data_IF_857497218459
#
_entry.id   IF_857497218459
#
_cell.length_a   1.000
_cell.length_b   1.000
_cell.length_c   1.000
_cell.angle_alpha   90.00
_cell.angle_beta   90.00
_cell.angle_gamma   90.00
#
_symmetry.space_group_name_H-M   'P 1'
#
loop_
_entity.id
_entity.type
_entity.pdbx_description
1 polymer ?
#
# COMPACT_ATOMS: atom_id res chain seq x y z
N UNK A 1 -8.66 10.66 1.45
CA UNK A 1 -7.59 11.21 1.22
C UNK A 1 -7.34 10.59 -0.38
N UNK A 2 -6.69 11.34 -1.05
CA UNK A 2 -6.15 10.61 -2.49
C UNK A 2 -5.12 10.16 -2.33
N UNK A 3 -4.89 9.27 -2.99
CA UNK A 3 -3.67 8.12 -3.25
C UNK A 3 -2.26 9.40 -3.69
N UNK A 4 -1.26 9.13 -3.18
CA UNK A 4 0.21 10.15 -3.40
C UNK A 4 1.05 9.08 -3.41
N UNK A 5 1.61 9.22 -4.36
CA UNK A 5 3.40 8.55 -4.78
C UNK A 5 4.08 9.58 -5.13
N UNK A 6 5.82 9.43 -4.75
CA UNK A 6 6.64 10.12 -4.73
C UNK A 6 8.28 9.67 -5.16
N UNK A 7 8.77 9.86 -5.48
CA UNK A 7 10.54 9.77 -5.71
C UNK A 7 11.31 9.44 -4.11
N UNK A 8 12.15 8.68 -3.57
CA UNK A 8 12.54 8.84 -2.52
C UNK A 8 14.09 9.40 -2.54
N UNK A 9 14.65 9.82 -1.25
CA UNK A 9 16.09 10.21 -1.67
C UNK A 9 17.14 9.31 -0.97
N UNK A 10 18.31 9.27 -0.85
CA UNK A 10 19.45 8.49 -0.75
C UNK A 10 19.27 8.38 0.74
N UNK A 11 18.82 8.83 1.85
CA UNK A 11 19.12 8.93 3.52
C UNK A 11 18.78 7.94 3.77
N UNK A 12 20.11 7.35 4.99
CA UNK A 12 20.15 6.39 5.99
C UNK A 12 19.16 6.24 6.79
N UNK A 13 18.40 7.47 6.85
CA UNK A 13 17.85 7.71 8.26
C UNK A 13 16.55 6.92 8.13
N UNK A 14 15.55 6.91 9.49
CA UNK A 14 14.38 6.02 9.60
C UNK A 14 13.44 5.70 8.28
N UNK A 15 13.79 4.60 7.32
CA UNK A 15 13.03 4.18 6.89
C UNK A 15 11.17 4.13 6.85
N UNK A 16 11.02 4.88 7.73
CA UNK A 16 9.38 4.65 8.07
C UNK A 16 8.78 6.42 8.22
N UNK A 17 10.13 7.15 7.52
CA UNK A 17 9.97 9.16 7.86
C UNK A 17 9.66 8.77 5.94
N UNK A 18 8.74 9.84 5.22
CA UNK A 18 8.72 10.18 4.27
C UNK A 18 9.80 9.95 2.95
N UNK A 19 10.69 10.60 3.36
CA UNK A 19 11.96 10.72 2.56
C UNK A 19 11.94 11.14 1.05
N UNK A 20 10.82 12.29 1.41
CA UNK A 20 10.89 13.38 -0.23
C UNK A 20 11.92 13.75 -0.61
N UNK A 21 12.44 13.79 -1.53
CA UNK A 21 13.13 14.50 -2.48
C UNK A 21 13.47 15.73 -1.91
N UNK A 22 14.20 16.83 -2.21
CA UNK A 22 13.79 18.37 -2.30
C UNK A 22 14.86 18.75 -3.40
N UNK A 23 14.15 19.33 -4.59
CA UNK A 23 12.41 19.46 -4.32
C UNK A 23 11.74 18.40 -4.10
N UNK A 24 10.56 18.50 -4.14
CA UNK A 24 9.66 17.23 -4.11
C UNK A 24 9.58 16.92 -5.52
N UNK A 25 9.68 15.18 -5.06
CA UNK A 25 9.52 14.74 -6.88
C UNK A 25 7.79 13.63 -6.74
N UNK A 26 6.50 14.34 -7.26
CA UNK A 26 5.37 13.45 -7.21
C UNK A 26 5.17 12.29 -8.37
N UNK A 27 5.13 11.50 -8.15
CA UNK A 27 4.89 10.37 -9.12
C UNK A 27 3.15 10.37 -9.74
N UNK A 28 2.54 10.35 -10.89
CA UNK A 28 1.36 10.37 -11.23
C UNK A 28 0.97 8.90 -11.18
N UNK A 29 -0.26 8.47 -11.55
CA UNK A 29 -0.96 7.03 -10.87
C UNK A 29 -0.67 6.76 -12.75
N UNK A 30 -0.70 6.96 -13.59
CA UNK A 30 -0.60 6.72 -14.84
C UNK A 30 1.25 6.23 -15.65
N UNK A 31 1.86 6.48 -14.27
CA UNK A 31 3.47 6.81 -14.16
C UNK A 31 3.50 5.14 -13.50
N UNK A 32 2.08 4.76 -12.48
CA UNK A 32 2.14 3.59 -11.88
C UNK A 32 1.90 2.28 -12.68
N UNK A 33 0.54 2.82 -13.58
CA UNK A 33 0.30 1.85 -14.83
C UNK A 33 0.89 1.22 -14.99
N UNK A 34 2.35 2.08 -16.03
CA UNK A 34 3.20 1.77 -16.84
C UNK A 34 3.90 0.95 -16.43
N UNK A 35 4.21 1.00 -14.98
CA UNK A 35 5.05 0.12 -14.16
C UNK A 35 3.78 -1.21 -13.59
N UNK A 36 3.21 -1.78 -13.77
CA UNK A 36 1.95 -2.75 -13.82
C UNK A 36 1.49 -2.45 -11.95
N UNK A 37 1.44 -1.18 -11.29
CA UNK A 37 0.82 -0.99 -10.43
C UNK A 37 -0.34 -0.41 -10.68
N UNK A 38 -2.08 -1.30 -10.19
CA UNK A 38 -2.87 -1.12 -10.19
C UNK A 38 -3.36 -0.38 -9.54
N UNK A 39 -4.64 0.74 -9.22
CA UNK A 39 -5.10 1.09 -8.07
C UNK A 39 -6.81 1.32 -8.30
N UNK A 40 -7.78 1.06 -7.07
CA UNK A 40 -8.61 1.01 -6.97
C UNK A 40 -9.42 1.98 -5.64
N UNK A 41 -9.80 3.03 -5.72
CA UNK A 41 -10.54 3.53 -4.63
C UNK A 41 -11.94 2.80 -4.19
N UNK A 42 -11.99 2.14 -2.81
CA UNK A 42 -13.02 1.99 -2.16
C UNK A 42 -13.18 2.27 -0.83
N UNK A 43 -14.99 2.33 -0.24
CA UNK A 43 -14.79 2.67 1.12
C UNK A 43 -14.28 1.24 2.17
N UNK A 44 -13.47 1.90 2.96
CA UNK A 44 -13.12 0.62 3.81
C UNK A 44 -13.89 0.32 4.92
N UNK A 45 -15.10 1.03 5.23
CA UNK A 45 -15.94 0.76 6.31
C UNK A 45 -16.74 -0.46 5.64
N UNK A 46 -16.77 -0.87 4.35
CA UNK A 46 -18.03 -1.54 3.33
C UNK A 46 -17.10 -2.20 2.75
N UNK A 47 -16.21 -3.25 3.19
CA UNK A 47 -15.39 -4.20 2.73
C UNK A 47 -15.76 -5.56 1.99
N UNK A 48 -17.33 -6.00 2.05
CA UNK A 48 -18.06 -6.93 1.45
C UNK A 48 -18.62 -6.08 0.51
N UNK A 49 -18.48 -4.97 -0.01
CA UNK A 49 -19.30 -4.49 -1.17
C UNK A 49 -19.05 -4.68 -2.42
N UNK A 50 -19.86 -4.84 -3.54
CA UNK A 50 -19.91 -5.35 -5.26
C UNK A 50 -19.01 -4.90 -5.42
N UNK A 51 -18.08 -3.75 -5.47
CA UNK A 51 -16.81 -3.06 -6.06
C UNK A 51 -15.38 -3.70 -5.93
N UNK A 52 -15.36 -4.71 -4.50
CA UNK A 52 -14.28 -5.37 -4.07
C UNK A 52 -14.72 -6.74 -4.91
N UNK A 53 -15.98 -6.49 -4.58
CA UNK A 53 -16.39 -8.63 -5.67
C UNK A 53 -16.13 -8.39 -7.01
N UNK A 54 -16.30 -7.05 -7.70
CA UNK A 54 -16.19 -6.83 -9.42
C UNK A 54 -14.59 -7.07 -9.40
N UNK A 55 -13.58 -6.59 -8.64
CA UNK A 55 -12.38 -6.70 -8.51
C UNK A 55 -11.78 -7.59 -8.74
N UNK A 56 -11.95 -8.57 -7.35
CA UNK A 56 -11.63 -9.62 -7.19
C UNK A 56 -11.82 -10.79 -8.32
N UNK A 57 -13.45 -10.84 -8.70
CA UNK A 57 -13.64 -11.85 -10.16
C UNK A 57 -12.91 -11.23 -11.48
N UNK A 58 -12.51 -10.21 -11.86
CA UNK A 58 -11.99 -9.42 -12.73
C UNK A 58 -10.54 -10.28 -13.07
N UNK A 59 -9.87 -10.38 -12.01
CA UNK A 59 -8.79 -10.24 -11.41
C UNK A 59 -8.17 -12.31 -10.84
N UNK A 60 -8.97 -12.39 -10.41
CA UNK A 60 -8.93 -13.93 -10.14
C UNK A 60 -8.71 -14.19 -9.05
N UNK A 61 -8.87 -13.19 -7.99
CA UNK A 61 -8.41 -13.15 -6.43
C UNK A 61 -9.91 -14.02 -5.56
N UNK A 62 -9.38 -15.50 -5.75
CA UNK A 62 -10.48 -16.36 -5.06
C UNK A 62 -10.29 -16.21 -3.51
N UNK A 63 -8.58 -15.35 -2.94
CA UNK A 63 -8.71 -15.95 -1.22
C UNK A 63 -8.62 -14.45 -0.98
N UNK A 64 -8.64 -13.94 0.38
CA UNK A 64 -8.49 -13.24 1.12
C UNK A 64 -8.65 -12.94 2.74
N UNK A 65 -7.74 -12.82 2.99
CA UNK A 65 -8.07 -12.47 4.93
C UNK A 65 -7.49 -11.17 5.44
N UNK A 66 -7.72 -11.14 6.26
CA UNK A 66 -7.61 -9.50 7.23
C UNK A 66 -6.29 -9.80 8.45
N UNK A 67 -5.68 -8.87 8.47
CA UNK A 67 -4.11 -8.72 8.98
C UNK A 67 -4.69 -7.92 9.86
N UNK A 68 -4.27 -7.15 10.72
CA UNK A 68 -4.12 -6.20 12.06
C UNK A 68 -2.80 -6.70 12.34
N UNK A 69 -1.73 -5.33 11.84
CA UNK A 69 -0.27 -5.43 12.26
C UNK A 69 -0.51 -4.07 13.30
N UNK A 70 -0.66 -4.37 14.11
CA UNK A 70 -0.30 -3.91 15.86
C UNK A 70 0.53 -4.08 16.63
N UNK A 71 1.27 -3.56 17.26
CA UNK A 71 2.54 -3.99 18.58
C UNK A 71 1.21 -4.64 19.46
N UNK A 72 1.45 -5.48 19.68
CA UNK A 72 1.02 -6.64 21.03
C UNK A 72 -0.57 -7.13 20.43
N UNK A 73 -0.69 -7.40 18.68
CA UNK A 73 -1.69 -8.04 18.61
C UNK A 73 -1.24 -9.13 17.16
N UNK A 74 0.09 -8.81 17.05
CA UNK A 74 0.73 -9.88 16.46
C UNK A 74 2.21 -10.29 17.15
N UNK A 75 2.15 -11.42 17.07
CA UNK A 75 3.44 -12.43 17.65
C UNK A 75 4.24 -11.74 16.47
N UNK A 76 5.68 -11.58 17.20
CA UNK A 76 6.95 -10.93 16.46
C UNK A 76 6.90 -9.79 15.33
N UNK A 77 5.77 -9.17 15.94
CA UNK A 77 5.23 -7.45 15.43
C UNK A 77 7.06 -7.41 14.24
N UNK A 78 8.05 -6.91 15.37
CA UNK A 78 8.97 -6.15 15.38
C UNK A 78 9.97 -7.32 13.98
N UNK A 79 10.00 -8.10 14.15
CA UNK A 79 10.57 -9.37 13.27
C UNK A 79 9.54 -9.70 11.81
N UNK A 80 8.55 -9.64 11.66
CA UNK A 80 7.80 -9.29 10.53
C UNK A 80 8.09 -8.11 9.60
N UNK A 81 7.90 -7.17 10.44
CA UNK A 81 8.27 -5.74 9.96
C UNK A 81 9.65 -5.69 9.25
N UNK A 82 10.39 -6.16 9.88
CA UNK A 82 11.98 -6.70 8.78
C UNK A 82 11.76 -7.15 7.68
N UNK A 83 10.90 -8.31 7.80
CA UNK A 83 10.95 -9.31 6.47
C UNK A 83 9.73 -8.39 5.64
N UNK A 84 8.68 -7.89 5.87
CA UNK A 84 8.23 -6.76 4.67
C UNK A 84 9.35 -5.74 4.68
N UNK A 85 10.42 -5.25 4.60
CA UNK A 85 10.85 -4.00 4.38
C UNK A 85 12.23 -4.50 3.95
#
# INVERSE_FOLDING_TARGET
>A
MALEAWLIDESDEDQRLPHHRNPKEFVTLSKLEELGVLYWHLDPRDFENDELKKIRESRGYNYMDLLELCPGKVENYEEKLKNFY
#
